data_IF_210820977780
#
_entry.id   IF_210820977780
#
_cell.length_a   1.000
_cell.length_b   1.000
_cell.length_c   1.000
_cell.angle_alpha   90.00
_cell.angle_beta   90.00
_cell.angle_gamma   90.00
#
_symmetry.space_group_name_H-M   'P 1'
#
loop_
_entity.id
_entity.type
_entity.pdbx_description
1 polymer ?
#
# COMPACT_ATOMS: atom_id res chain seq x y z
N UNK A 1 15.26 5.69 1.56
CA UNK A 1 14.90 5.05 -0.24
C UNK A 1 15.87 5.18 -0.67
N UNK A 2 17.09 6.09 -0.78
CA UNK A 2 18.03 6.37 -1.35
C UNK A 2 19.52 5.59 -0.86
N UNK A 3 19.11 5.23 0.71
CA UNK A 3 20.14 4.05 1.43
C UNK A 3 20.02 2.53 1.10
N UNK A 4 18.57 2.34 0.48
CA UNK A 4 18.29 1.15 0.21
C UNK A 4 18.29 0.66 -1.12
N UNK A 5 18.22 2.03 -2.10
CA UNK A 5 18.14 1.88 -3.42
C UNK A 5 18.95 3.17 -4.13
N UNK A 6 19.83 3.07 -4.25
CA UNK A 6 21.31 4.24 -4.68
C UNK A 6 20.82 4.72 -5.84
N UNK A 7 20.54 3.68 -6.80
CA UNK A 7 20.01 3.71 -8.38
C UNK A 7 18.53 4.70 -8.20
N UNK A 8 17.61 4.60 -7.44
CA UNK A 8 16.57 5.54 -7.34
C UNK A 8 17.13 7.05 -7.37
N UNK A 9 18.01 7.49 -7.26
CA UNK A 9 18.30 9.20 -7.31
C UNK A 9 18.29 9.48 -9.01
N UNK A 10 17.14 10.53 -8.72
CA UNK A 10 16.94 10.90 -10.07
C UNK A 10 15.93 10.57 -11.35
N UNK A 11 15.19 9.23 -10.26
CA UNK A 11 14.20 8.39 -10.93
C UNK A 11 13.12 8.09 -10.27
N UNK A 12 11.85 7.79 -10.90
CA UNK A 12 10.94 7.84 -10.62
C UNK A 12 10.41 6.97 -9.98
N UNK A 13 9.78 6.55 -9.07
CA UNK A 13 9.58 5.59 -8.35
C UNK A 13 8.35 4.50 -8.55
N UNK A 14 8.48 3.28 -9.09
CA UNK A 14 7.31 2.19 -8.87
C UNK A 14 7.21 1.37 -7.71
N UNK A 15 6.17 1.11 -6.95
CA UNK A 15 5.88 0.58 -6.11
C UNK A 15 5.16 -0.48 -6.96
N UNK A 16 5.58 -1.70 -6.80
CA UNK A 16 4.51 -3.17 -6.70
C UNK A 16 4.28 -3.77 -5.57
N UNK A 17 3.16 -3.70 -5.14
CA UNK A 17 2.34 -4.20 -3.78
C UNK A 17 1.16 -5.24 -4.19
N UNK A 18 1.68 -6.55 -4.41
CA UNK A 18 0.19 -7.54 -5.01
C UNK A 18 -0.30 -7.99 -3.54
N UNK A 19 -1.19 -8.49 -3.36
CA UNK A 19 -2.24 -9.19 -2.86
C UNK A 19 -1.43 -10.54 -2.85
N UNK A 20 -1.56 -11.28 -2.05
CA UNK A 20 -1.10 -13.26 -1.75
C UNK A 20 -1.99 -13.73 -2.34
N UNK A 21 -1.73 -14.91 -2.92
CA UNK A 21 -2.99 -15.83 -3.23
C UNK A 21 -2.34 -16.76 -2.59
N UNK A 22 -3.38 -17.73 -2.46
CA UNK A 22 -3.40 -19.17 -1.67
C UNK A 22 -4.14 -18.80 -0.49
N UNK A 23 -3.84 -20.42 0.38
CA UNK A 23 -4.01 -19.77 2.01
C UNK A 23 -2.82 -19.57 2.71
N UNK A 24 -3.01 -19.36 3.98
CA UNK A 24 -2.45 -18.47 4.82
C UNK A 24 -0.60 -18.96 4.82
N UNK A 25 -0.94 -20.41 5.08
CA UNK A 25 0.01 -21.45 5.06
C UNK A 25 0.66 -21.99 3.72
N UNK A 26 0.08 -21.64 2.73
CA UNK A 26 0.94 -21.66 1.00
C UNK A 26 0.84 -20.29 0.54
N UNK A 27 0.50 -18.78 0.98
CA UNK A 27 0.75 -17.84 0.53
C UNK A 27 1.94 -17.40 -0.52
N UNK A 28 1.54 -16.90 -1.73
CA UNK A 28 2.28 -16.50 -2.74
C UNK A 28 2.03 -15.34 -3.27
N UNK A 29 3.41 -14.79 -3.71
CA UNK A 29 3.35 -13.12 -4.99
C UNK A 29 2.72 -13.47 -5.78
N UNK A 30 2.10 -13.58 -6.73
CA UNK A 30 1.66 -13.55 -8.48
C UNK A 30 3.03 -13.41 -9.16
N UNK A 31 3.15 -14.13 -10.04
CA UNK A 31 4.74 -13.90 -10.99
C UNK A 31 3.95 -13.68 -12.28
N UNK A 32 3.52 -12.46 -12.21
CA UNK A 32 2.90 -12.29 -13.66
C UNK A 32 3.57 -10.65 -14.32
N UNK A 33 4.11 -10.03 -13.37
CA UNK A 33 4.91 -8.89 -13.53
C UNK A 33 6.55 -9.35 -14.20
N UNK A 34 6.60 -8.82 -15.33
CA UNK A 34 8.38 -9.34 -15.79
C UNK A 34 8.79 -7.85 -15.24
N UNK A 35 10.22 -7.81 -14.31
CA UNK A 35 11.02 -6.87 -13.97
C UNK A 35 12.04 -7.31 -15.19
N UNK A 36 12.79 -7.49 -16.08
CA UNK A 36 13.12 -7.49 -17.31
C UNK A 36 12.86 -6.79 -18.36
N UNK A 37 11.44 -6.91 -18.81
CA UNK A 37 10.74 -6.09 -19.73
C UNK A 37 10.69 -4.70 -19.22
N UNK A 38 9.91 -4.12 -17.88
CA UNK A 38 9.80 -3.01 -17.44
C UNK A 38 11.49 -2.54 -17.57
N UNK A 39 12.37 -3.18 -17.02
CA UNK A 39 13.34 -2.71 -16.71
C UNK A 39 14.10 -1.98 -18.53
N UNK A 40 13.79 -2.88 -19.59
CA UNK A 40 13.45 -2.78 -20.83
C UNK A 40 13.30 -1.76 -21.55
N UNK A 41 11.96 -1.41 -21.06
CA UNK A 41 11.57 0.27 -21.62
C UNK A 41 11.66 1.18 -20.63
N UNK A 42 11.68 1.11 -19.41
CA UNK A 42 11.55 2.20 -18.76
C UNK A 42 12.40 2.05 -17.59
N UNK A 43 13.67 1.69 -17.70
CA UNK A 43 15.03 1.44 -16.51
C UNK A 43 15.85 2.91 -16.59
N UNK A 44 15.27 3.77 -18.18
CA UNK A 44 16.43 5.17 -17.78
C UNK A 44 15.54 6.29 -16.58
N UNK A 45 14.37 6.42 -16.87
CA UNK A 45 13.14 6.64 -15.91
C UNK A 45 12.75 6.50 -14.56
N UNK A 46 12.83 5.22 -14.82
CA UNK A 46 12.35 4.71 -13.20
C UNK A 46 12.78 3.34 -12.63
N UNK A 47 12.88 2.95 -11.50
CA UNK A 47 13.09 1.83 -10.55
C UNK A 47 11.70 1.17 -10.39
N UNK A 48 11.58 -0.35 -9.66
CA UNK A 48 10.95 -0.74 -9.59
C UNK A 48 11.02 -1.41 -7.95
N UNK A 49 10.10 -1.20 -7.11
CA UNK A 49 10.28 -1.51 -5.78
C UNK A 49 9.03 -2.64 -5.63
N UNK A 50 9.71 -3.22 -4.79
CA UNK A 50 8.72 -4.78 -4.83
C UNK A 50 8.36 -4.74 -2.85
N UNK A 51 7.10 -4.56 -2.51
CA UNK A 51 6.69 -5.35 -1.40
C UNK A 51 5.59 -6.25 -1.21
N UNK A 52 6.22 -7.52 -1.10
CA UNK A 52 5.43 -8.35 -0.71
C UNK A 52 4.40 -8.86 0.47
N UNK A 53 3.04 -9.21 0.19
CA UNK A 53 2.46 -9.30 1.48
C UNK A 53 2.74 -10.08 2.82
N UNK A 54 2.97 -9.68 4.05
CA UNK A 54 4.11 -10.22 5.01
C UNK A 54 3.74 -12.09 5.39
N UNK A 55 2.55 -12.65 4.95
CA UNK A 55 2.79 -13.92 4.76
C UNK A 55 3.24 -14.57 3.80
N UNK A 56 4.05 -13.78 2.55
CA UNK A 56 4.81 -14.87 1.93
C UNK A 56 6.03 -14.97 1.96
N UNK A 57 6.66 -16.38 3.00
CA UNK A 57 7.68 -16.29 3.35
C UNK A 57 8.76 -16.62 2.38
N UNK A 58 8.13 -17.63 0.59
CA UNK A 58 8.93 -17.83 -0.29
C UNK A 58 8.60 -16.63 -1.41
N UNK A 59 9.39 -15.53 -1.48
CA UNK A 59 9.41 -14.70 -2.45
C UNK A 59 10.15 -15.17 -3.78
N UNK A 60 9.59 -14.41 -4.79
CA UNK A 60 9.99 -14.57 -6.19
C UNK A 60 11.89 -13.37 -5.85
N UNK A 61 12.66 -14.06 -6.70
CA UNK A 61 13.24 -13.66 -6.28
C UNK A 61 13.67 -12.43 -8.16
N UNK A 62 14.44 -11.58 -7.51
CA UNK A 62 14.52 -10.46 -8.82
C UNK A 62 16.17 -11.14 -9.18
N UNK A 63 15.64 -10.94 -10.60
CA UNK A 63 16.68 -11.40 -11.70
C UNK A 63 17.66 -10.50 -11.76
N UNK A 64 19.37 -10.73 -11.60
CA UNK A 64 20.66 -10.41 -11.47
C UNK A 64 20.81 -8.97 -12.39
N UNK A 65 19.90 -9.31 -13.58
CA UNK A 65 20.36 -8.68 -14.63
C UNK A 65 19.34 -7.29 -14.56
N UNK A 66 18.56 -7.37 -13.41
CA UNK A 66 17.37 -5.97 -12.68
C UNK A 66 18.35 -5.42 -11.60
N UNK A 67 19.06 -5.71 -11.01
CA UNK A 67 19.56 -5.50 -9.64
C UNK A 67 19.91 -3.89 -9.41
N UNK A 68 19.69 -3.17 -10.50
CA UNK A 68 20.32 -1.89 -10.75
C UNK A 68 18.73 -1.43 -11.11
N UNK A 69 17.51 -1.56 -11.60
CA UNK A 69 16.52 -1.21 -11.42
C UNK A 69 15.13 -1.75 -10.99
N UNK A 70 15.28 -3.12 -10.36
CA UNK A 70 14.06 -3.88 -9.32
C UNK A 70 14.76 -3.92 -7.81
N UNK A 71 13.98 -4.41 -6.80
CA UNK A 71 14.76 -4.41 -5.52
C UNK A 71 13.31 -4.89 -4.67
N UNK A 72 13.50 -5.99 -3.69
CA UNK A 72 12.46 -6.68 -3.14
C UNK A 72 13.18 -5.63 -1.59
N UNK A 73 12.40 -4.68 -1.27
CA UNK A 73 12.19 -4.44 0.00
C UNK A 73 10.98 -4.26 0.95
N UNK A 74 10.92 -5.66 1.16
CA UNK A 74 9.63 -6.10 1.97
C UNK A 74 10.33 -5.96 3.45
N UNK A 75 11.65 -6.71 3.77
CA UNK A 75 12.31 -6.78 4.93
C UNK A 75 13.11 -5.00 5.63
N UNK A 76 13.12 -4.58 4.47
CA UNK A 76 13.93 -3.38 4.48
C UNK A 76 13.11 -1.64 4.40
N UNK A 77 12.13 -1.76 4.18
CA UNK A 77 11.22 -0.41 4.46
C UNK A 77 10.01 -1.04 4.91
N UNK A 78 9.30 0.16 5.92
CA UNK A 78 7.48 0.19 5.61
C UNK A 78 6.66 0.41 4.32
N UNK A 79 5.39 -0.05 4.48
CA UNK A 79 4.63 0.46 3.34
C UNK A 79 4.41 1.87 3.95
N UNK A 80 3.90 2.47 4.64
CA UNK A 80 3.78 3.56 4.75
C UNK A 80 5.15 4.59 4.26
N UNK A 81 6.31 4.06 4.35
CA UNK A 81 7.48 4.94 3.47
C UNK A 81 7.30 4.76 1.92
N UNK A 82 6.89 3.48 1.75
CA UNK A 82 7.20 3.16 0.33
C UNK A 82 6.03 4.02 -0.65
N UNK A 83 4.60 3.98 0.28
CA UNK A 83 3.58 4.97 -0.34
C UNK A 83 3.74 6.63 -0.39
N UNK A 84 4.71 6.84 0.60
CA UNK A 84 5.06 8.48 0.69
C UNK A 84 6.28 8.56 -0.74
N UNK A 85 7.25 7.38 -0.98
CA UNK A 85 8.25 7.79 -1.86
C UNK A 85 8.01 7.29 -3.34
N UNK A 86 6.82 6.37 -3.70
CA UNK A 86 6.27 5.85 -4.82
C UNK A 86 5.61 7.04 -5.81
N UNK A 87 5.55 7.45 -7.12
CA UNK A 87 5.14 7.92 -7.84
C UNK A 87 4.54 7.31 -9.01
N UNK A 88 4.56 5.65 -8.49
CA UNK A 88 3.18 4.88 -9.18
C UNK A 88 2.99 3.64 -8.00
N UNK A 89 2.09 3.25 -8.16
CA UNK A 89 1.57 2.18 -7.31
C UNK A 89 0.75 1.09 -8.37
N UNK A 90 1.41 -0.09 -8.34
CA UNK A 90 1.05 -1.54 -9.45
C UNK A 90 0.75 -1.95 -7.79
N UNK A 91 -0.96 -2.64 -8.01
CA UNK A 91 -1.65 -3.17 -6.55
C UNK A 91 -2.48 -4.03 -7.58
N UNK A 92 -3.28 -4.79 -6.52
CA UNK A 92 -4.48 -5.39 -7.63
C UNK A 92 -5.68 -5.72 -6.17
N UNK A 93 -5.51 -6.21 -5.77
CA UNK A 93 -7.14 -6.28 -4.83
C UNK A 93 -6.65 -5.90 -3.49
N UNK A 94 -5.81 -5.03 -3.34
CA UNK A 94 -5.50 -4.92 -1.79
C UNK A 94 -6.03 -3.49 -1.29
N UNK A 95 -6.61 -3.26 -0.37
CA UNK A 95 -6.99 -2.25 0.43
C UNK A 95 -5.65 -1.07 1.09
N UNK A 96 -4.59 -1.29 0.09
CA UNK A 96 -3.49 -0.55 0.28
C UNK A 96 -3.64 1.10 -0.69
N UNK A 97 -4.77 0.67 -1.80
CA UNK A 97 -4.67 1.66 -2.88
C UNK A 97 -5.79 2.97 -1.93
N UNK A 98 -6.59 2.52 -1.08
CA UNK A 98 -7.56 3.65 0.05
C UNK A 98 -6.64 4.63 0.35
N UNK A 99 -5.34 4.29 0.89
CA UNK A 99 -4.43 5.11 1.67
C UNK A 99 -3.50 5.95 0.52
N UNK A 100 -3.11 4.81 -0.38
CA UNK A 100 -2.48 5.38 -1.67
C UNK A 100 -3.05 7.10 -2.88
N UNK A 101 -4.56 6.68 -2.41
CA UNK A 101 -5.50 7.89 -3.05
C UNK A 101 -5.34 9.28 -2.02
N UNK A 102 -4.61 8.66 -1.38
CA UNK A 102 -4.47 10.58 -0.58
C UNK A 102 -3.51 11.25 -0.85
N UNK A 103 -2.16 10.71 -1.80
CA UNK A 103 -1.12 11.35 -2.81
C UNK A 103 -1.47 11.73 -3.92
N UNK A 104 -2.65 11.40 -4.25
CA UNK A 104 -3.68 11.66 -6.18
C UNK A 104 -2.46 11.31 -6.73
N UNK A 105 -2.00 10.29 -6.86
CA UNK A 105 -0.66 9.52 -8.03
C UNK A 105 -1.51 8.90 -8.40
N UNK A 106 -0.58 8.28 -10.07
CA UNK A 106 -1.35 7.34 -10.41
C UNK A 106 -1.25 5.65 -9.82
N UNK A 107 -2.09 5.01 -10.08
CA UNK A 107 -2.30 3.10 -9.49
C UNK A 107 -2.89 3.08 -11.23
N UNK A 108 -2.46 1.62 -10.99
CA UNK A 108 -2.70 0.65 -12.05
C UNK A 108 -2.87 -0.59 -11.20
N UNK A 109 -3.57 -1.42 -11.73
CA UNK A 109 -4.76 -2.53 -10.80
C UNK A 109 -4.18 -3.71 -12.17
N UNK A 110 -3.49 -4.99 -11.88
CA UNK A 110 -2.77 -5.71 -12.53
C UNK A 110 -3.57 -7.13 -11.81
N UNK A 111 -4.69 -6.97 -12.42
CA UNK A 111 -5.88 -7.44 -12.23
C UNK A 111 -6.01 -9.28 -13.21
N UNK A 112 -4.57 -9.99 -13.49
CA UNK A 112 -4.50 -10.89 -14.41
C UNK A 112 -5.59 -12.04 -13.81
N UNK A 113 -5.97 -12.49 -12.48
CA UNK A 113 -6.88 -13.72 -12.48
C UNK A 113 -8.40 -12.84 -11.55
N UNK A 114 -8.57 -12.02 -12.41
CA UNK A 114 -9.51 -10.64 -11.15
C UNK A 114 -11.30 -12.33 -11.56
N UNK A 115 -11.28 -13.03 -12.58
CA UNK A 115 -12.41 -14.07 -12.37
C UNK A 115 -12.32 -15.13 -10.91
N UNK A 116 -10.91 -15.37 -10.61
CA UNK A 116 -10.91 -16.56 -9.26
C UNK A 116 -10.42 -16.34 -8.56
N UNK A 117 -10.43 -14.64 -8.59
CA UNK A 117 -10.61 -13.91 -7.16
C UNK A 117 -11.96 -13.86 -6.54
N UNK A 118 -12.61 -13.04 -7.63
CA UNK A 118 -14.23 -12.93 -7.43
C UNK A 118 -15.01 -14.47 -7.19
N UNK A 119 -14.70 -15.42 -7.29
CA UNK A 119 -15.20 -16.38 -7.24
C UNK A 119 -14.86 -16.98 -5.58
N UNK A 120 -13.97 -16.65 -5.11
CA UNK A 120 -13.11 -16.95 -4.23
C UNK A 120 -13.58 -15.91 -3.01
N UNK A 121 -13.66 -15.26 -3.12
CA UNK A 121 -13.08 -13.32 -1.81
C UNK A 121 -14.84 -12.82 -2.46
N UNK A 122 -15.22 -12.81 -3.45
CA UNK A 122 -16.13 -11.49 -4.11
C UNK A 122 -15.21 -10.23 -3.99
N UNK A 123 -16.13 -9.68 -4.48
CA UNK A 123 -16.04 -7.75 -4.10
C UNK A 123 -17.67 -7.11 -3.39
N UNK A 124 -17.08 -6.10 -2.48
CA UNK A 124 -18.07 -4.98 -1.92
C UNK A 124 -18.91 -4.02 -3.14
N UNK A 125 -18.21 -4.02 -4.37
CA UNK A 125 -18.54 -2.90 -5.50
C UNK A 125 -18.23 -3.80 -6.46
N UNK A 126 -18.31 -3.43 -7.80
CA UNK A 126 -18.18 -4.02 -9.11
C UNK A 126 -16.24 -3.15 -9.14
N UNK A 127 -15.88 -3.99 -9.54
CA UNK A 127 -14.56 -3.46 -9.32
C UNK A 127 -13.39 -2.65 -10.56
N UNK A 128 -14.81 -2.53 -11.68
CA UNK A 128 -14.01 -1.81 -13.16
C UNK A 128 -14.59 -0.38 -12.30
N UNK A 129 -16.24 -0.25 -11.89
CA UNK A 129 -16.30 0.75 -11.65
C UNK A 129 -15.63 1.58 -10.59
N UNK A 130 -14.60 0.74 -9.41
CA UNK A 130 -14.33 1.37 -8.80
C UNK A 130 -13.25 2.09 -8.98
N UNK A 131 -12.04 0.43 -9.14
CA UNK A 131 -10.80 1.35 -9.68
C UNK A 131 -10.65 2.43 -10.30
N UNK A 132 -10.02 3.41 -9.51
CA UNK A 132 -9.35 4.54 -9.67
C UNK A 132 -8.32 4.93 -10.91
N UNK A 133 -7.95 4.09 -11.56
CA UNK A 133 -7.03 3.97 -12.37
C UNK A 133 -7.44 2.24 -12.95
N UNK A 134 -6.39 2.65 -14.57
CA UNK A 134 -6.76 1.00 -15.13
C UNK A 134 -6.69 -0.19 -14.52
N UNK A 135 -7.35 -1.01 -15.26
CA UNK A 135 -7.18 -2.72 -14.83
C UNK A 135 -6.64 -3.37 -15.77
N UNK A 136 -5.57 -3.96 -15.64
CA UNK A 136 -4.66 -4.47 -16.55
C UNK A 136 -4.26 -5.82 -16.06
N UNK A 137 -4.26 -6.89 -17.02
CA UNK A 137 -3.69 -8.06 -17.05
C UNK A 137 -2.46 -8.60 -17.22
N UNK A 138 -1.64 -7.62 -17.70
CA UNK A 138 -0.04 -7.98 -18.35
C UNK A 138 0.93 -6.85 -17.83
N UNK A 139 2.08 -6.95 -18.05
CA UNK A 139 2.98 -6.16 -17.81
C UNK A 139 3.04 -5.59 -19.33
N UNK A 140 3.10 -5.81 -20.79
CA UNK A 140 2.88 -4.75 -21.41
C UNK A 140 2.09 -4.08 -21.68
N UNK A 141 0.98 -3.95 -20.99
CA UNK A 141 -0.59 -2.95 -20.86
C UNK A 141 -0.38 -2.24 -19.88
N UNK A 142 0.96 -2.49 -18.60
CA UNK A 142 1.67 -1.35 -17.54
C UNK A 142 1.98 -0.34 -18.04
N UNK A 143 3.17 -0.92 -19.12
CA UNK A 143 4.50 -0.29 -19.89
C UNK A 143 3.74 0.78 -20.51
N UNK A 144 2.96 0.01 -21.58
CA UNK A 144 2.06 1.04 -22.29
C UNK A 144 0.90 1.94 -21.83
N UNK A 145 0.46 2.07 -20.47
CA UNK A 145 -0.01 2.84 -19.52
C UNK A 145 1.17 4.04 -19.14
N UNK A 146 2.24 3.30 -18.96
CA UNK A 146 3.16 4.35 -17.55
C UNK A 146 4.04 5.35 -19.01
N UNK A 147 4.22 4.80 -20.34
CA UNK A 147 4.50 5.27 -21.35
C UNK A 147 3.83 6.54 -21.49
N UNK A 148 2.30 6.42 -21.71
CA UNK A 148 1.57 7.72 -22.24
C UNK A 148 0.59 8.15 -20.31
N UNK A 149 1.60 8.07 -19.44
CA UNK A 149 0.71 8.45 -18.01
C UNK A 149 0.18 10.02 -18.01
N UNK A 150 1.16 10.99 -18.80
CA UNK A 150 0.64 12.46 -18.61
C UNK A 150 -0.26 12.54 -19.43
N UNK A 151 -0.90 11.47 -20.31
CA UNK A 151 -2.35 12.06 -21.27
C UNK A 151 -3.72 11.02 -20.90
N UNK A 152 -3.00 9.98 -20.03
CA UNK A 152 -3.83 9.08 -19.48
C UNK A 152 -4.33 8.64 -18.00
N UNK A 153 -3.71 9.64 -17.45
CA UNK A 153 -3.99 9.58 -15.76
C UNK A 153 -5.46 10.86 -15.38
N UNK A 154 -5.94 10.11 -15.00
CA UNK A 154 -7.36 11.01 -14.80
C UNK A 154 -7.26 11.37 -13.69
N UNK A 155 -6.24 12.40 -12.91
CA UNK A 155 -6.53 12.89 -11.68
C UNK A 155 -7.78 13.21 -10.91
N UNK A 156 -9.09 13.49 -11.23
CA UNK A 156 -9.89 13.52 -10.94
C UNK A 156 -10.68 12.61 -10.51
N UNK A 157 -10.39 11.21 -11.39
CA UNK A 157 -10.68 9.85 -10.84
C UNK A 157 -10.26 9.28 -9.91
N UNK A 158 -9.00 9.70 -9.22
CA UNK A 158 -8.40 9.29 -8.13
C UNK A 158 -8.97 9.79 -6.62
N UNK A 159 -9.11 11.34 -7.20
CA UNK A 159 -9.81 12.50 -5.96
C UNK A 159 -11.09 12.19 -5.64
N UNK A 160 -12.17 11.74 -6.61
CA UNK A 160 -13.29 11.68 -6.54
C UNK A 160 -13.05 10.07 -5.71
N UNK A 161 -12.48 9.56 -5.99
CA UNK A 161 -12.22 7.90 -5.14
C UNK A 161 -11.87 8.49 -3.63
N UNK A 162 -10.83 9.31 -3.35
CA UNK A 162 -10.56 9.67 -2.19
C UNK A 162 -11.60 10.46 -1.66
N UNK A 163 -11.88 11.25 -2.08
CA UNK A 163 -13.52 11.44 -1.56
C UNK A 163 -14.58 11.07 -0.76
N UNK A 164 -14.65 9.56 -1.76
CA UNK A 164 -15.92 9.05 -1.46
C UNK A 164 -15.08 7.73 -0.19
N UNK A 165 -14.13 7.52 0.00
CA UNK A 165 -13.57 6.09 1.32
C UNK A 165 -12.49 6.89 2.00
N UNK A 166 -11.87 8.27 1.14
CA UNK A 166 -10.97 8.66 2.47
C UNK A 166 -11.10 9.95 3.02
N UNK A 167 -12.31 10.99 2.66
CA UNK A 167 -12.57 12.01 3.01
C UNK A 167 -12.29 12.58 4.76
N UNK A 168 -12.52 11.44 5.35
CA UNK A 168 -12.40 11.63 7.03
C UNK A 168 -10.71 11.24 7.69
N UNK A 169 -9.90 10.58 6.60
CA UNK A 169 -8.49 11.17 6.53
C UNK A 169 -7.74 12.08 6.61
N UNK A 170 -7.74 13.16 7.22
CA UNK A 170 -7.69 14.22 7.48
C UNK A 170 -6.35 14.20 8.86
N UNK A 171 -6.03 13.12 9.07
CA UNK A 171 -5.11 13.60 10.69
C UNK A 171 -5.85 13.91 12.02
N UNK A 172 -6.95 14.22 11.92
CA UNK A 172 -7.74 14.40 13.17
C UNK A 172 -8.72 13.42 13.66
N UNK A 173 -8.71 11.92 12.97
CA UNK A 173 -9.28 10.96 13.05
C UNK A 173 -9.54 10.00 15.30
N UNK A 174 -8.18 10.16 15.36
CA UNK A 174 -7.75 10.20 16.94
C UNK A 174 -9.06 11.48 17.87
N UNK A 175 -8.59 12.63 17.36
CA UNK A 175 -9.40 14.17 18.31
C UNK A 175 -11.09 13.68 18.24
N UNK A 176 -11.44 13.27 17.24
CA UNK A 176 -13.03 12.95 16.88
C UNK A 176 -13.46 11.72 17.57
N UNK A 177 -12.59 10.73 17.56
CA UNK A 177 -13.32 9.74 18.30
C UNK A 177 -13.04 9.73 19.85
N UNK A 178 -11.88 10.66 20.16
CA UNK A 178 -12.05 10.67 21.80
C UNK A 178 -13.18 11.78 22.28
N UNK A 179 -13.35 12.90 21.27
CA UNK A 179 -14.30 13.63 21.62
C UNK A 179 -15.62 12.81 21.61
N UNK A 180 -16.07 11.69 20.73
CA UNK A 180 -17.38 11.20 20.94
C UNK A 180 -17.20 9.99 22.32
N UNK A 181 -16.15 9.84 22.54
CA UNK A 181 -16.13 8.53 23.84
C UNK A 181 -16.33 9.10 24.58
N UNK A 182 -15.56 10.37 25.15
CA UNK A 182 -15.42 11.13 25.97
C UNK A 182 -15.97 12.21 26.64
N UNK A 183 -16.62 12.67 25.54
CA UNK A 183 -17.37 14.29 25.90
C UNK A 183 -18.05 14.34 27.25
N UNK A 184 -18.62 13.63 27.91
CA UNK A 184 -19.37 13.76 28.88
C UNK A 184 -18.25 13.73 30.13
N UNK A 185 -17.39 12.78 29.84
CA UNK A 185 -16.29 12.43 30.60
C UNK A 185 -15.54 14.03 30.95
N UNK A 186 -15.27 14.79 29.70
CA UNK A 186 -14.18 16.19 29.56
C UNK A 186 -15.66 17.01 29.83
N UNK A 187 -16.46 17.47 29.98
CA UNK A 187 -17.35 18.56 30.74
C UNK A 187 -17.59 18.13 32.10
N UNK A 188 -17.47 16.82 32.45
CA UNK A 188 -17.71 16.56 34.04
C UNK A 188 -16.32 17.13 34.50
N UNK A 189 -15.20 16.54 33.94
CA UNK A 189 -14.01 16.76 34.21
C UNK A 189 -13.80 18.40 34.28
N UNK A 190 -14.10 18.85 33.68
CA UNK A 190 -14.21 20.19 33.52
C UNK A 190 -14.95 21.46 34.89
N UNK A 191 -15.61 20.84 35.19
CA UNK A 191 -16.66 20.80 36.51
C UNK A 191 -15.97 20.17 37.50
N UNK A 192 -14.95 19.35 37.65
CA UNK A 192 -14.71 18.50 38.99
C UNK A 192 -13.52 19.62 39.10
N UNK A 193 -12.53 19.93 40.39
CA UNK A 193 -11.43 20.10 41.42
C UNK A 193 -10.29 19.75 40.81
N UNK A 194 -9.04 19.83 40.61
CA UNK A 194 -8.51 19.15 40.38
C UNK A 194 -7.83 17.97 40.65
N UNK A 195 -7.70 16.40 40.42
CA UNK A 195 -7.16 15.36 41.03
C UNK A 195 -5.67 15.48 41.60
N UNK A 196 -5.44 15.34 43.02
CA UNK A 196 -3.98 15.31 43.19
C UNK A 196 -3.18 14.34 42.54
N UNK A 197 -2.29 14.73 41.93
CA UNK A 197 -1.13 14.30 41.30
C UNK A 197 -0.57 12.94 41.71
N UNK A 198 -1.11 11.83 41.49
CA UNK A 198 -0.35 10.28 41.36
C UNK A 198 0.09 9.88 40.69
N UNK A 199 1.82 10.00 41.35
CA UNK A 199 2.53 9.38 40.46
C UNK A 199 2.24 7.93 39.65
N UNK A 200 2.69 7.90 38.42
CA UNK A 200 1.96 6.98 37.33
C UNK A 200 3.29 6.23 37.56
N UNK A 201 2.88 5.23 38.19
CA UNK A 201 4.16 4.09 37.92
C UNK A 201 4.01 3.05 36.79
N UNK A 202 4.73 3.25 35.68
CA UNK A 202 4.68 2.80 34.65
C UNK A 202 4.47 1.04 35.25
N UNK A 203 3.93 0.06 34.70
CA UNK A 203 3.62 -1.45 34.71
C UNK A 203 4.62 -1.61 33.31
N UNK A 204 5.50 -2.08 33.94
CA UNK A 204 6.92 -2.89 32.60
C UNK A 204 5.69 -4.27 32.34
N UNK A 205 5.70 -4.00 30.84
CA UNK A 205 5.12 -4.83 30.29
C UNK A 205 6.13 -6.24 30.09
N UNK A 206 5.59 -6.85 31.35
CA UNK A 206 6.19 -8.59 30.81
C UNK A 206 6.09 -8.94 29.79
N UNK A 207 6.52 -9.42 28.77
CA UNK A 207 7.69 -10.43 27.46
C UNK A 207 6.80 -11.64 28.44
N UNK A 208 5.95 -12.13 28.61
CA UNK A 208 5.64 -13.88 28.31
C UNK A 208 4.66 -14.65 27.83
N UNK A 209 4.00 -14.49 26.72
CA UNK A 209 3.30 -15.24 25.95
C UNK A 209 4.06 -16.51 25.78
N UNK A 210 3.64 -17.78 26.71
CA UNK A 210 4.19 -19.34 27.33
C UNK A 210 3.12 -19.22 25.85
N UNK A 211 3.92 -19.98 24.97
CA UNK A 211 3.18 -21.09 23.72
C UNK A 211 2.66 -22.42 24.44
N UNK A 212 1.56 -22.69 24.72
CA UNK A 212 1.23 -23.85 25.05
C UNK A 212 0.37 -24.58 23.83
N UNK A 213 1.03 -25.97 23.32
CA UNK A 213 1.26 -26.88 22.38
C UNK A 213 -0.12 -27.33 21.56
#
# INVERSE_FOLDING_TARGET
LYSVMPQAKGKKVILYAPTFRGRVAKARTPNVLSPEFMKYVLGDEYVLLFKHHPLVRKRPAIPEVCADFARDVTDEMTIEDLLCVSDICISDYSSLVFEYSLFERPMIFLAHDLDEFFDWRGFYYDYFELAPGPVVKSTTEIIEYIQNIDKLFDKERVHAFREKFMSSCDGHATERIMDIMFQDALESHRRAEPLPEKPYHLIPHSADFVEED
#
